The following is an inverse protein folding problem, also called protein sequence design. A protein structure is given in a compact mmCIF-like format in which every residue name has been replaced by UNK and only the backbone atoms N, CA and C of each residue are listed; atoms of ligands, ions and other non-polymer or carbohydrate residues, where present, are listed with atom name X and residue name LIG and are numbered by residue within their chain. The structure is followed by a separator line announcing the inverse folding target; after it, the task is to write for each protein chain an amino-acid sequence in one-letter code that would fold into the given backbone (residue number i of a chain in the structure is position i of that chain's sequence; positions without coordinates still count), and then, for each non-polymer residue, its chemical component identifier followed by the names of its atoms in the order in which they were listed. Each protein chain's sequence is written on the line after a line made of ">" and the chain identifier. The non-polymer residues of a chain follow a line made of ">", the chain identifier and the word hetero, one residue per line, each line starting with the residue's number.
data_IF_290852426570
#
_entry.id   IF_290852426570
#
_cell.length_a   1.000
_cell.length_b   1.000
_cell.length_c   1.000
_cell.angle_alpha   90.00
_cell.angle_beta   90.00
_cell.angle_gamma   90.00
#
_symmetry.space_group_name_H-M   'P 1'
#
loop_
_entity.id
_entity.type
_entity.pdbx_description
1 polymer ?
#
# COMPACT_ATOMS: atom_id res chain seq x y z
N UNK A 1 0.86 -34.94 3.54
CA UNK A 1 0.78 -33.78 3.76
C UNK A 1 0.07 -32.61 3.49
N UNK A 2 -1.36 -31.74 4.49
CA UNK A 2 -1.97 -30.69 3.49
C UNK A 2 -0.74 -29.54 2.94
N UNK A 3 -1.37 -29.98 1.93
CA UNK A 3 -0.60 -28.49 1.00
C UNK A 3 -1.21 -27.17 1.68
N UNK A 4 -0.43 -26.77 2.64
CA UNK A 4 -0.46 -25.53 3.12
C UNK A 4 -1.86 -24.76 2.24
N UNK A 5 -2.71 -24.32 2.75
CA UNK A 5 -3.83 -24.03 1.82
C UNK A 5 -3.40 -22.34 1.58
N UNK A 6 -2.76 -22.41 0.75
CA UNK A 6 -2.49 -20.74 -0.08
C UNK A 6 -3.18 -19.73 -1.17
N UNK A 7 -4.05 -19.93 -0.45
CA UNK A 7 -4.97 -19.07 -1.30
C UNK A 7 -4.08 -17.74 -1.95
N UNK A 8 -4.86 -18.31 -3.71
CA UNK A 8 -4.38 -17.58 -5.24
C UNK A 8 -4.78 -16.17 -5.04
N UNK A 9 -5.34 -15.10 -4.94
CA UNK A 9 -5.03 -13.88 -5.41
C UNK A 9 -4.98 -13.73 -6.69
N UNK A 10 -6.16 -14.36 -7.57
CA UNK A 10 -6.41 -13.93 -8.88
C UNK A 10 -6.90 -12.51 -9.10
N UNK A 11 -6.03 -12.42 -10.31
CA UNK A 11 -6.03 -10.37 -10.88
C UNK A 11 -5.20 -9.78 -10.07
N UNK A 12 -4.95 -9.92 -8.39
CA UNK A 12 -3.49 -9.11 -7.97
C UNK A 12 -2.16 -9.15 -8.96
N UNK A 13 -1.84 -7.87 -8.78
CA UNK A 13 -0.32 -7.75 -9.52
C UNK A 13 0.54 -8.32 -9.03
N UNK A 14 1.00 -9.29 -10.13
CA UNK A 14 2.35 -9.94 -9.37
C UNK A 14 3.40 -9.65 -8.80
N UNK A 15 3.83 -8.50 -9.47
CA UNK A 15 5.44 -7.70 -9.24
C UNK A 15 5.02 -6.23 -9.74
N UNK A 16 5.88 -5.58 -8.87
CA UNK A 16 6.17 -4.06 -9.65
C UNK A 16 6.39 -4.04 -11.01
N UNK A 17 5.50 -3.34 -12.09
CA UNK A 17 6.31 -3.33 -13.86
C UNK A 17 7.57 -2.10 -13.59
N UNK A 18 8.10 -2.84 -14.40
CA UNK A 18 9.75 -2.48 -14.55
C UNK A 18 10.87 -2.85 -13.35
N UNK A 19 10.04 -3.31 -12.90
CA UNK A 19 11.11 -3.85 -11.67
C UNK A 19 11.23 -5.63 -11.54
N UNK A 20 12.07 -5.82 -10.47
CA UNK A 20 12.09 -7.39 -9.80
C UNK A 20 11.41 -7.63 -8.29
N UNK A 21 10.73 -6.68 -7.79
CA UNK A 21 10.05 -6.58 -6.66
C UNK A 21 8.89 -7.31 -6.71
N UNK A 22 8.88 -8.44 -6.69
CA UNK A 22 7.66 -9.44 -6.40
C UNK A 22 6.43 -9.25 -5.36
N UNK A 23 4.80 -8.88 -5.77
CA UNK A 23 4.28 -8.88 -4.80
C UNK A 23 3.53 -9.84 -4.11
N UNK A 24 3.47 -11.06 -5.21
CA UNK A 24 2.92 -12.54 -4.76
C UNK A 24 4.24 -13.41 -4.73
N UNK A 25 4.03 -15.09 -4.11
CA UNK A 25 4.71 -16.03 -4.40
C UNK A 25 4.15 -16.95 -5.07
N UNK A 26 4.76 -17.39 -6.33
CA UNK A 26 4.45 -18.88 -6.79
C UNK A 26 4.04 -20.49 -6.41
N UNK A 27 4.81 -20.61 -5.08
CA UNK A 27 4.22 -21.98 -4.64
C UNK A 27 4.59 -21.28 -2.95
N UNK A 28 4.43 -22.46 -1.89
CA UNK A 28 4.32 -22.16 -0.58
C UNK A 28 5.78 -22.46 -0.39
N UNK A 29 6.72 -21.91 0.91
CA UNK A 29 7.92 -22.27 1.28
C UNK A 29 7.76 -23.38 1.81
N UNK A 30 8.25 -24.50 0.71
CA UNK A 30 8.68 -25.74 1.46
C UNK A 30 9.44 -25.96 3.09
N UNK A 31 9.82 -24.66 3.54
CA UNK A 31 10.31 -24.75 4.99
C UNK A 31 9.76 -24.15 6.17
N UNK A 32 8.50 -24.26 5.72
CA UNK A 32 7.24 -23.01 6.34
C UNK A 32 7.11 -21.53 6.08
N UNK A 33 5.72 -21.27 6.23
CA UNK A 33 5.42 -19.56 5.92
C UNK A 33 6.33 -19.02 6.65
N UNK A 34 6.71 -17.60 5.99
CA UNK A 34 7.56 -16.94 6.63
C UNK A 34 6.16 -16.06 7.51
N UNK A 35 6.93 -15.89 8.95
CA UNK A 35 6.17 -14.93 9.62
C UNK A 35 6.25 -13.60 9.27
N UNK A 36 5.12 -12.73 9.15
CA UNK A 36 4.78 -11.21 9.15
C UNK A 36 5.20 -10.95 10.71
N UNK A 37 6.22 -9.75 10.32
CA UNK A 37 6.81 -9.31 11.45
C UNK A 37 6.75 -7.98 10.89
N UNK A 38 5.92 -6.60 12.23
CA UNK A 38 6.17 -5.05 11.40
C UNK A 38 8.08 -4.76 11.40
N UNK A 39 7.98 -4.43 10.34
CA UNK A 39 9.51 -3.59 10.33
C UNK A 39 9.78 -2.18 10.49
N UNK A 40 10.52 -1.81 11.01
CA UNK A 40 10.65 -0.35 11.69
C UNK A 40 11.22 0.66 10.28
N UNK A 41 10.77 1.51 9.33
CA UNK A 41 11.30 3.00 8.42
C UNK A 41 11.88 3.21 8.87
N UNK A 42 13.17 3.07 8.64
CA UNK A 42 14.04 4.39 9.16
C UNK A 42 14.55 5.08 8.08
N UNK A 43 14.57 6.34 8.10
CA UNK A 43 14.37 7.84 7.17
C UNK A 43 15.78 7.27 5.91
N UNK A 44 16.55 6.52 6.15
CA UNK A 44 18.00 6.41 5.06
C UNK A 44 17.36 5.06 4.59
N UNK A 45 16.03 4.76 3.66
CA UNK A 45 15.47 3.70 2.89
C UNK A 45 15.54 4.16 1.56
N UNK A 46 16.16 3.13 0.58
CA UNK A 46 16.28 3.22 -0.57
C UNK A 46 15.23 3.87 -1.15
N UNK A 47 15.43 4.57 -2.54
CA UNK A 47 13.70 4.91 -2.80
C UNK A 47 12.91 4.20 -3.66
N UNK A 48 13.90 2.95 -4.08
CA UNK A 48 13.43 2.07 -4.76
C UNK A 48 12.54 1.09 -4.07
N UNK A 49 12.88 1.13 -2.62
CA UNK A 49 12.14 -0.20 -1.61
C UNK A 49 10.94 1.00 -1.49
N UNK A 50 11.21 2.22 -1.15
CA UNK A 50 9.55 3.10 -1.05
C UNK A 50 8.84 2.93 -1.88
N UNK A 51 9.07 3.38 -3.27
CA UNK A 51 8.20 2.85 -4.44
C UNK A 51 7.46 1.53 -4.41
N UNK A 52 8.56 1.04 -4.17
CA UNK A 52 7.76 -0.57 -4.40
C UNK A 52 6.47 -0.99 -3.30
N UNK A 53 6.90 -0.50 -1.58
CA UNK A 53 5.81 -0.42 -0.69
C UNK A 53 4.54 0.25 -1.15
N UNK A 54 4.70 2.04 -1.64
CA UNK A 54 3.89 2.64 -2.39
C UNK A 54 2.93 1.67 -3.49
N UNK A 55 3.66 1.50 -4.49
CA UNK A 55 2.90 0.41 -5.06
C UNK A 55 2.04 -0.90 -4.61
N UNK A 56 2.36 -1.68 -3.90
CA UNK A 56 2.40 -2.36 -2.72
C UNK A 56 0.99 -2.13 -2.32
N UNK A 57 1.12 -1.32 -1.51
CA UNK A 57 -0.18 -0.52 -0.77
C UNK A 57 -1.61 -0.21 -1.88
N UNK A 58 -1.09 0.92 -2.88
CA UNK A 58 -2.19 0.87 -4.20
C UNK A 58 -2.16 -0.29 -4.53
N UNK A 59 -2.00 -1.76 -4.77
CA UNK A 59 -2.41 -3.02 -5.12
C UNK A 59 -3.61 -3.64 -4.40
N UNK A 60 -2.82 -3.75 -3.07
CA UNK A 60 -4.00 -4.24 -1.93
C UNK A 60 -4.83 -3.32 -1.59
N UNK A 61 -4.85 -1.84 -1.73
CA UNK A 61 -6.13 -0.90 -1.74
C UNK A 61 -6.95 -1.42 -3.19
N UNK A 62 -6.88 -0.74 -4.45
CA UNK A 62 -7.42 -1.24 -5.64
C UNK A 62 -8.08 -2.91 -5.38
N UNK A 63 -7.79 -4.09 -5.12
CA UNK A 63 -7.82 -4.74 -4.92
C UNK A 63 -8.73 -5.91 -3.62
N UNK A 64 -8.77 -5.13 -2.49
CA UNK A 64 -9.26 -5.62 -1.54
C UNK A 64 -9.75 -4.69 -0.88
N UNK A 65 -9.68 -2.97 -1.22
CA UNK A 65 -10.09 -1.99 -0.40
C UNK A 65 -10.37 -1.93 1.04
N UNK A 66 -11.25 -1.78 1.89
CA UNK A 66 -12.04 -1.76 2.90
C UNK A 66 -11.72 -3.17 3.95
N UNK A 67 -12.04 -4.17 2.83
CA UNK A 67 -12.80 -5.84 3.12
C UNK A 67 -11.24 -6.15 3.69
N UNK A 68 -11.92 -7.20 5.02
CA UNK A 68 -10.80 -8.47 5.40
C UNK A 68 -10.30 -9.25 4.18
N UNK A 69 -9.09 -9.31 4.24
CA UNK A 69 -8.54 -10.62 3.14
C UNK A 69 -7.68 -11.84 4.17
N UNK A 70 -7.78 -12.74 3.18
CA UNK A 70 -6.55 -13.88 3.67
C UNK A 70 -4.96 -13.34 2.93
N UNK A 71 -4.21 -13.54 4.14
CA UNK A 71 -2.70 -13.68 3.52
C UNK A 71 -2.27 -14.07 2.15
N UNK A 72 -2.83 -15.29 1.66
CA UNK A 72 -2.09 -15.81 0.75
C UNK A 72 -1.30 -15.90 -0.14
N UNK A 73 -1.22 -15.85 -1.11
CA UNK A 73 -0.14 -15.65 -1.73
C UNK A 73 0.68 -14.27 -1.79
N UNK A 74 0.73 -13.62 -0.84
CA UNK A 74 1.00 -11.95 -0.65
C UNK A 74 2.30 -12.08 -0.20
N UNK A 75 3.32 -12.02 -0.92
CA UNK A 75 4.85 -11.64 -0.59
C UNK A 75 4.96 -10.98 0.88
N UNK A 76 5.64 -12.14 2.40
CA UNK A 76 5.77 -11.72 3.54
C UNK A 76 6.98 -10.57 3.25
N UNK A 77 7.45 -10.30 2.56
CA UNK A 77 8.69 -9.76 2.50
C UNK A 77 8.45 -8.39 2.23
N UNK A 78 7.49 -8.27 1.59
CA UNK A 78 6.85 -6.69 1.37
C UNK A 78 5.47 -6.26 2.52
N UNK A 79 5.05 -7.81 2.59
CA UNK A 79 3.73 -7.43 3.63
C UNK A 79 4.38 -6.99 5.01
N UNK A 80 5.22 -7.20 5.89
CA UNK A 80 5.65 -7.10 6.51
C UNK A 80 6.60 -5.26 6.89
N UNK A 81 6.57 -4.75 5.85
CA UNK A 81 6.71 -3.52 5.96
C UNK A 81 5.75 -2.58 6.07
N UNK A 82 4.77 -2.80 5.75
CA UNK A 82 3.28 -2.23 5.43
C UNK A 82 2.42 -2.91 7.27
N UNK A 83 3.05 -4.51 7.77
CA UNK A 83 2.31 -4.60 8.52
C UNK A 83 2.42 -4.37 9.66
N UNK A 84 1.78 -4.15 10.77
CA UNK A 84 1.48 -3.44 12.10
C UNK A 84 1.47 -2.01 12.16
N UNK A 85 1.22 -1.41 10.76
CA UNK A 85 0.97 0.22 10.51
C UNK A 85 -0.34 0.44 9.47
N UNK A 86 -0.03 0.35 7.93
CA UNK A 86 -1.00 0.11 7.11
C UNK A 86 -1.93 -1.25 6.87
N UNK A 87 -1.50 -2.46 7.23
CA UNK A 87 -1.73 -3.28 7.11
C UNK A 87 -1.93 -4.28 8.79
N UNK A 88 -3.23 -4.37 9.31
CA UNK A 88 -3.02 -5.07 10.93
C UNK A 88 -3.93 -6.58 10.35
N UNK A 89 -4.15 -7.05 11.53
CA UNK A 89 -4.97 -8.19 12.23
C UNK A 89 -6.04 -7.90 11.92
N UNK A 90 -6.71 -9.03 11.30
CA UNK A 90 -8.53 -8.83 11.38
C UNK A 90 -8.73 -8.80 12.17
N UNK A 91 -8.65 -9.73 13.43
CA UNK A 91 -8.62 -10.32 14.46
C UNK A 91 -7.42 -10.14 15.60
N UNK A 92 -7.07 -9.87 16.16
CA UNK A 92 -5.72 -9.31 17.28
C UNK A 92 -5.50 -10.55 18.19
N UNK A 93 -6.25 -10.84 18.63
CA UNK A 93 -7.01 -12.29 19.77
C UNK A 93 -6.60 -12.94 19.10
N UNK A 94 -6.91 -14.06 17.68
CA UNK A 94 -6.71 -14.79 17.19
C UNK A 94 -6.09 -14.68 15.76
N UNK A 95 -4.89 -14.04 15.86
CA UNK A 95 -3.42 -14.46 14.57
C UNK A 95 -2.54 -14.98 14.70
N UNK A 96 -2.38 -15.98 13.49
CA UNK A 96 -1.10 -16.34 13.16
C UNK A 96 0.06 -15.55 11.91
N UNK A 97 0.94 -14.81 12.91
CA UNK A 97 1.58 -14.50 11.82
C UNK A 97 2.45 -15.14 10.99
N UNK A 98 2.29 -16.47 11.02
CA UNK A 98 2.90 -17.86 10.06
C UNK A 98 2.17 -19.15 9.64
N UNK A 99 1.06 -18.35 9.30
CA UNK A 99 -0.32 -18.89 8.79
C UNK A 99 -0.02 -18.23 7.23
N UNK A 100 -0.57 -18.77 6.16
CA UNK A 100 -1.40 -18.10 4.82
C UNK A 100 -3.07 -18.07 5.20
N UNK A 101 -3.53 -18.36 5.91
CA UNK A 101 -4.68 -18.34 6.15
C UNK A 101 -5.10 -16.80 6.82
N UNK A 102 -3.98 -16.32 7.54
CA UNK A 102 -3.83 -15.16 8.07
C UNK A 102 -5.11 -14.43 7.84
N UNK A 103 -6.04 -13.64 8.31
CA UNK A 103 -6.93 -13.00 8.38
C UNK A 103 -6.29 -11.18 8.59
N UNK A 104 -5.88 -10.35 7.56
CA UNK A 104 -5.50 -9.20 7.33
C UNK A 104 -7.13 -7.91 7.07
N UNK A 105 -6.19 -6.82 7.41
CA UNK A 105 -7.42 -5.86 6.99
C UNK A 105 -6.63 -4.41 6.81
N UNK A 106 -6.75 -3.10 5.62
CA UNK A 106 -6.27 -2.33 5.93
C UNK A 106 -6.80 -1.37 6.65
N UNK A 107 -5.84 -0.86 7.47
CA UNK A 107 -5.81 0.52 8.11
C UNK A 107 -5.92 1.85 7.82
N UNK A 108 -7.23 1.83 6.86
CA UNK A 108 -7.74 2.77 5.66
C UNK A 108 -6.97 4.59 6.57
N UNK A 109 -7.10 4.71 7.93
CA UNK A 109 -6.70 6.08 8.57
C UNK A 109 -5.26 6.43 8.26
N UNK A 110 -4.32 5.05 8.56
CA UNK A 110 -3.31 5.35 8.54
C UNK A 110 -2.43 5.20 7.18
N UNK A 111 -2.96 3.82 6.27
CA UNK A 111 -2.94 4.14 4.99
C UNK A 111 -3.25 5.63 4.40
N UNK A 112 -4.38 6.19 4.42
CA UNK A 112 -4.32 7.85 4.28
C UNK A 112 -2.89 8.58 4.52
N UNK A 113 -2.95 8.53 6.11
CA UNK A 113 -1.66 9.49 6.35
C UNK A 113 -0.45 9.17 5.97
N UNK A 114 -0.07 7.85 5.74
CA UNK A 114 1.07 7.49 5.28
C UNK A 114 1.47 7.88 3.28
N UNK A 115 0.23 7.46 3.10
CA UNK A 115 0.65 7.18 1.67
C UNK A 115 -0.67 7.93 0.72
N UNK A 116 -0.70 9.45 0.93
CA UNK A 116 -2.20 10.39 0.85
C UNK A 116 -2.15 10.52 -0.59
N UNK A 117 -1.09 10.01 -1.64
CA UNK A 117 -1.28 10.48 -3.09
C UNK A 117 -1.84 8.92 -3.71
N UNK A 118 -2.30 8.08 -2.72
CA UNK A 118 -3.07 6.72 -3.25
C UNK A 118 -4.54 7.13 -2.93
N UNK A 119 -4.64 7.89 -2.03
CA UNK A 119 -6.51 8.09 -2.30
C UNK A 119 -6.89 9.75 -2.63
N UNK A 120 -6.01 10.18 -2.92
CA UNK A 120 -6.21 11.62 -3.56
C UNK A 120 -6.89 11.74 -4.88
N UNK A 121 -7.98 11.97 -5.37
CA UNK A 121 -8.90 12.43 -6.50
C UNK A 121 -7.75 13.08 -7.49
N UNK A 122 -8.08 13.42 -8.61
CA UNK A 122 -7.02 13.81 -9.85
C UNK A 122 -7.31 15.14 -9.57
N UNK A 123 -8.79 15.46 -8.49
CA UNK A 123 -9.65 17.04 -8.63
C UNK A 123 -8.77 17.89 -7.53
N UNK A 124 -7.83 17.68 -7.10
CA UNK A 124 -7.11 18.26 -5.85
C UNK A 124 -5.73 18.78 -6.47
N UNK A 125 -5.43 18.45 -7.94
CA UNK A 125 -4.38 19.05 -8.50
C UNK A 125 -4.65 20.14 -9.20
N UNK A 126 -5.69 20.65 -9.95
CA UNK A 126 -6.03 21.38 -10.60
C UNK A 126 -6.71 22.32 -10.11
N UNK A 127 -6.34 23.01 -8.63
CA UNK A 127 -6.92 24.25 -8.37
C UNK A 127 -5.63 25.59 -8.84
N UNK A 128 -5.57 26.14 -9.97
CA UNK A 128 -4.69 27.29 -10.22
C UNK A 128 -5.45 28.18 -9.37
N UNK A 129 -4.37 28.50 -8.71
CA UNK A 129 -4.71 29.63 -7.33
C UNK A 129 -5.49 31.16 -8.23
N UNK A 130 -6.67 31.06 -7.67
CA UNK A 130 -7.17 31.73 -7.97
C UNK A 130 -7.18 33.32 -7.62
N UNK A 131 -5.99 33.42 -6.46
CA UNK A 131 -6.13 34.67 -6.12
C UNK A 131 -4.55 35.13 -7.01
N UNK A 132 -4.00 34.09 -7.90
CA UNK A 132 -3.24 35.07 -8.93
C UNK A 132 -3.54 34.96 -9.76
N UNK A 133 -4.80 34.92 -10.48
CA UNK A 133 -5.83 35.02 -11.49
C UNK A 133 -6.11 36.60 -11.61
N UNK A 134 -7.01 36.62 -9.69
CA UNK A 134 -7.89 38.15 -9.89
C UNK A 134 -6.62 39.07 -9.92
N UNK A 135 -5.69 39.56 -9.06
CA UNK A 135 -4.57 40.02 -9.29
C UNK A 135 -3.90 40.76 -10.51
N UNK A 136 -4.28 40.67 -11.26
CA UNK A 136 -3.34 40.65 -12.75
C UNK A 136 -4.15 42.01 -13.53
N UNK A 137 -5.23 42.60 -12.76
CA UNK A 137 -5.45 43.78 -13.50
C UNK A 137 -4.96 45.26 -12.57
N UNK A 138 -3.59 45.48 -12.60
CA UNK A 138 -3.51 47.05 -11.93
C UNK A 138 -2.53 47.88 -12.81
N UNK A 139 -3.01 48.37 -13.66
CA UNK A 139 -2.67 49.75 -14.38
C UNK A 139 -3.60 50.57 -14.83
N UNK A 140 -4.59 50.94 -13.72
CA UNK A 140 -5.03 51.65 -13.98
C UNK A 140 -3.86 53.26 -13.77
N UNK A 141 -3.32 53.54 -14.51
CA UNK A 141 -3.09 55.18 -14.57
C UNK A 141 -4.04 56.00 -15.38
N UNK A 142 -5.13 56.85 -15.09
CA UNK A 142 -5.57 58.04 -14.99
C UNK A 142 -4.93 59.30 -15.29
N UNK A 143 -4.20 59.56 -16.05
CA UNK A 143 -3.79 60.94 -16.70
C UNK A 143 -4.26 61.68 -16.88
N UNK A 144 -4.92 63.16 -16.18
CA UNK A 144 -5.79 64.07 -16.69
C UNK A 144 -5.47 64.80 -18.19
#
# INVERSE_FOLDING_TARGET
>A
MARDYMLKHKGFPGRLPGSDYQFVIRRANPKGVTPLKALERYKDRKPSDKRADAAFMSALWSYFGEETFERGNLDAGRLSWLFGREVVPADPDDFDPASYEAELKIDVKRAMATFPELFASEEDEEMPDWDAMWNGDEDGEYED
#
